data_IF_105819858075
#
_entry.id   IF_105819858075
#
_cell.length_a   1.000
_cell.length_b   1.000
_cell.length_c   1.000
_cell.angle_alpha   90.00
_cell.angle_beta   90.00
_cell.angle_gamma   90.00
#
_symmetry.space_group_name_H-M   'P 1'
#
loop_
_entity.id
_entity.type
_entity.pdbx_description
1 polymer ?
#
# COMPACT_ATOMS: atom_id res chain seq x y z
N UNK A 1 11.26 52.84 -39.65
CA UNK A 1 12.44 52.59 -38.55
C UNK A 1 11.98 51.25 -37.84
N UNK A 2 12.82 50.42 -38.67
CA UNK A 2 13.79 50.04 -37.21
C UNK A 2 13.58 49.93 -36.13
N UNK A 3 14.13 49.03 -35.12
CA UNK A 3 14.96 48.07 -35.30
C UNK A 3 14.43 46.46 -34.12
N UNK A 4 14.57 45.21 -34.71
CA UNK A 4 15.50 44.22 -34.43
C UNK A 4 16.29 44.07 -33.14
N UNK A 5 16.27 43.08 -32.07
CA UNK A 5 17.07 42.36 -32.04
C UNK A 5 17.33 41.07 -32.34
N UNK A 6 17.73 40.76 -33.15
CA UNK A 6 18.21 39.13 -33.27
C UNK A 6 18.95 38.59 -32.65
N UNK A 7 18.83 37.30 -32.30
CA UNK A 7 20.16 36.43 -32.07
C UNK A 7 19.97 35.37 -32.80
N UNK A 8 20.34 34.57 -33.85
CA UNK A 8 20.24 33.43 -34.47
C UNK A 8 21.17 32.78 -35.06
N UNK A 9 21.16 31.21 -35.37
CA UNK A 9 22.23 30.09 -35.21
C UNK A 9 22.14 29.26 -34.45
N UNK A 10 21.25 28.02 -34.78
CA UNK A 10 21.86 26.84 -35.36
C UNK A 10 20.41 25.90 -35.56
N UNK A 11 20.94 25.52 -37.06
CA UNK A 11 20.85 24.33 -37.52
C UNK A 11 19.27 23.77 -37.66
N UNK A 12 18.72 23.94 -38.92
CA UNK A 12 17.88 22.65 -39.63
C UNK A 12 18.56 21.20 -39.15
N UNK A 13 18.65 20.42 -37.72
CA UNK A 13 18.76 18.88 -38.09
C UNK A 13 17.70 18.36 -38.10
N UNK A 14 17.51 18.02 -39.07
CA UNK A 14 16.73 16.24 -39.57
C UNK A 14 17.86 15.31 -38.42
N UNK A 15 16.89 15.20 -37.33
CA UNK A 15 17.74 14.15 -36.05
C UNK A 15 16.49 13.69 -35.78
N UNK A 16 16.83 12.30 -36.19
CA UNK A 16 16.35 10.89 -35.90
C UNK A 16 15.82 10.55 -34.44
N UNK A 17 14.32 10.24 -34.26
CA UNK A 17 14.00 10.25 -32.99
C UNK A 17 15.15 9.73 -32.00
N UNK A 18 15.62 10.93 -31.41
CA UNK A 18 16.23 11.06 -29.97
C UNK A 18 15.03 10.76 -28.84
N UNK A 19 14.55 10.03 -28.83
CA UNK A 19 13.73 9.65 -27.40
C UNK A 19 14.87 10.04 -26.09
N UNK A 20 13.99 10.69 -25.21
CA UNK A 20 14.65 10.62 -24.19
C UNK A 20 15.22 9.69 -23.21
N UNK A 21 16.14 9.34 -23.11
CA UNK A 21 16.53 8.07 -22.25
C UNK A 21 16.36 7.68 -20.94
N UNK A 22 15.09 7.54 -20.57
CA UNK A 22 14.62 7.63 -19.04
C UNK A 22 14.57 6.61 -18.70
N UNK A 23 15.04 6.43 -17.77
CA UNK A 23 15.49 4.59 -16.97
C UNK A 23 13.84 4.62 -16.19
N UNK A 24 13.28 3.09 -16.90
CA UNK A 24 12.09 2.88 -16.48
C UNK A 24 11.78 3.17 -15.16
N UNK A 25 10.58 3.26 -14.76
CA UNK A 25 9.68 3.44 -13.67
C UNK A 25 8.79 2.09 -13.61
N UNK A 26 8.97 1.45 -11.85
CA UNK A 26 7.91 0.50 -11.48
C UNK A 26 7.38 0.97 -10.20
N UNK A 27 6.13 1.34 -10.66
CA UNK A 27 5.23 2.12 -9.49
C UNK A 27 4.93 0.23 -8.81
N UNK A 28 5.30 0.76 -6.98
CA UNK A 28 4.79 -0.19 -5.90
C UNK A 28 3.84 0.48 -5.17
N UNK A 29 2.56 0.00 -4.67
CA UNK A 29 1.53 0.41 -4.25
C UNK A 29 1.97 0.15 -2.56
N UNK A 30 0.72 0.52 -1.72
CA UNK A 30 0.96 0.59 -0.37
C UNK A 30 -0.38 0.00 0.40
N UNK A 31 -0.92 -0.53 1.09
CA UNK A 31 -1.83 -0.78 1.70
C UNK A 31 -3.30 -0.63 1.54
N UNK A 32 -4.07 -1.12 0.89
CA UNK A 32 -5.37 -0.63 0.50
C UNK A 32 -4.89 -0.18 -1.34
N UNK A 33 -3.95 0.36 -1.73
CA UNK A 33 -3.49 1.46 -3.25
C UNK A 33 -4.03 0.25 -3.79
N UNK A 34 -4.82 -0.92 -3.89
CA UNK A 34 -4.65 -1.67 -5.36
C UNK A 34 -6.26 -1.96 -5.17
N UNK A 35 -6.34 -2.33 -6.65
CA UNK A 35 -8.12 -2.36 -7.03
C UNK A 35 -7.94 -4.17 -6.71
N UNK A 36 -8.66 -4.85 -5.77
CA UNK A 36 -8.94 -6.51 -5.76
C UNK A 36 -10.37 -6.89 -6.37
N UNK A 37 -10.14 -8.38 -7.21
CA UNK A 37 -11.66 -8.54 -7.91
C UNK A 37 -11.64 -10.19 -6.97
N UNK A 38 -12.52 -10.01 -6.50
CA UNK A 38 -13.14 -11.65 -6.83
C UNK A 38 -13.31 -12.55 -7.74
N UNK A 39 -12.91 -13.64 -8.28
CA UNK A 39 -13.31 -14.44 -9.28
C UNK A 39 -14.09 -15.90 -8.50
N UNK A 40 -15.36 -15.78 -9.14
CA UNK A 40 -16.00 -17.26 -8.50
C UNK A 40 -16.18 -18.11 -9.78
N UNK A 41 -16.05 -19.16 -9.93
CA UNK A 41 -16.27 -20.23 -11.31
C UNK A 41 -17.72 -21.46 -10.88
N UNK A 42 -18.73 -20.63 -10.99
CA UNK A 42 -19.73 -21.21 -11.59
C UNK A 42 -20.53 -22.25 -13.08
N UNK A 43 -20.41 -23.32 -12.63
CA UNK A 43 -21.34 -23.97 -13.98
C UNK A 43 -20.13 -24.12 -15.03
N UNK A 44 -18.83 -24.09 -14.80
CA UNK A 44 -17.55 -23.66 -16.04
C UNK A 44 -17.81 -22.31 -16.52
N UNK A 45 -18.46 -21.15 -16.34
CA UNK A 45 -18.38 -19.59 -16.46
C UNK A 45 -17.42 -19.17 -15.30
N UNK A 46 -16.57 -18.03 -15.71
CA UNK A 46 -15.90 -17.29 -14.53
C UNK A 46 -16.73 -16.28 -14.46
N UNK A 47 -16.63 -15.43 -13.42
CA UNK A 47 -17.38 -14.98 -13.14
C UNK A 47 -16.48 -13.39 -11.87
N UNK A 48 -16.24 -12.52 -12.46
CA UNK A 48 -15.23 -11.14 -11.78
C UNK A 48 -16.02 -10.49 -11.13
N UNK A 49 -15.44 -9.93 -10.38
CA UNK A 49 -16.47 -9.05 -9.70
C UNK A 49 -15.46 -7.98 -8.78
N UNK A 50 -15.03 -6.62 -8.56
CA UNK A 50 -14.58 -5.79 -8.16
C UNK A 50 -15.04 -5.79 -6.76
N UNK A 51 -14.39 -6.14 -5.39
CA UNK A 51 -14.65 -6.15 -4.35
C UNK A 51 -13.87 -4.84 -3.76
N UNK A 52 -12.72 -4.60 -4.00
CA UNK A 52 -11.84 -3.58 -3.55
C UNK A 52 -11.66 -2.56 -4.19
N UNK A 53 -11.48 -1.43 -4.30
CA UNK A 53 -12.01 -0.55 -3.81
C UNK A 53 -13.65 -0.26 -4.59
N UNK A 54 -14.12 0.20 -4.02
CA UNK A 54 -16.10 -0.14 -4.20
C UNK A 54 -16.59 0.72 -3.57
N UNK A 55 -17.04 1.75 -4.02
CA UNK A 55 -18.34 2.05 -3.80
C UNK A 55 -19.57 1.78 -3.39
N UNK A 56 -20.24 1.16 -4.61
CA UNK A 56 -21.97 0.60 -5.03
C UNK A 56 -21.33 -0.17 -3.88
N UNK A 57 -22.50 -0.69 -3.43
CA UNK A 57 -22.60 -2.19 -2.50
C UNK A 57 -21.47 -2.52 -1.90
N UNK A 58 -20.22 -1.76 -1.15
CA UNK A 58 -18.99 -1.64 -0.87
C UNK A 58 -19.16 -3.03 0.14
N UNK A 59 -19.89 -2.02 1.19
CA UNK A 59 -19.96 -3.18 2.41
C UNK A 59 -20.59 -4.52 2.22
N UNK A 60 -21.36 -4.64 1.14
CA UNK A 60 -22.00 -6.44 1.28
C UNK A 60 -21.27 -7.05 0.36
N UNK A 61 -20.42 -6.50 -0.80
CA UNK A 61 -19.66 -6.89 -1.20
C UNK A 61 -18.67 -7.50 -1.08
N UNK A 62 -17.98 -6.87 -0.18
CA UNK A 62 -16.60 -6.64 0.28
C UNK A 62 -16.78 -8.37 1.80
N UNK A 63 -17.94 -8.03 2.72
CA UNK A 63 -18.72 -9.41 3.66
C UNK A 63 -18.75 -10.52 3.02
N UNK A 64 -19.31 -10.49 2.00
CA UNK A 64 -19.62 -11.29 1.11
C UNK A 64 -17.98 -12.22 0.37
N UNK A 65 -17.44 -11.49 -0.09
CA UNK A 65 -16.52 -12.41 -0.70
C UNK A 65 -14.73 -11.63 -0.49
N UNK A 66 -14.43 -10.81 0.02
CA UNK A 66 -13.42 -10.64 1.01
C UNK A 66 -12.99 -10.86 2.14
N UNK A 67 -13.61 -11.11 3.11
CA UNK A 67 -13.46 -11.63 4.67
C UNK A 67 -13.22 -12.78 4.70
N UNK A 68 -11.88 -13.23 5.52
CA UNK A 68 -10.92 -13.86 5.48
C UNK A 68 -9.90 -14.14 6.31
N UNK A 69 -9.94 -15.70 6.77
CA UNK A 69 -9.06 -15.94 8.03
C UNK A 69 -7.66 -16.30 7.41
N UNK A 70 -6.65 -16.20 8.30
CA UNK A 70 -4.99 -16.41 8.44
C UNK A 70 -5.12 -17.63 8.34
N UNK A 71 -4.56 -18.58 7.66
CA UNK A 71 -4.21 -20.17 7.38
C UNK A 71 -2.69 -20.63 8.17
N UNK A 72 -2.52 -20.42 9.46
CA UNK A 72 -1.30 -20.79 9.99
C UNK A 72 0.05 -21.34 9.23
N UNK A 73 -0.68 -22.77 8.32
CA UNK A 73 0.12 -23.63 7.93
C UNK A 73 0.59 -23.30 6.72
N UNK A 74 -0.57 -22.64 5.66
CA UNK A 74 -0.06 -21.80 4.45
C UNK A 74 0.78 -20.69 4.34
N UNK A 75 0.50 -19.40 5.84
CA UNK A 75 0.95 -18.60 5.84
C UNK A 75 0.01 -17.55 5.25
N UNK A 76 -1.32 -17.60 4.30
CA UNK A 76 -2.15 -16.86 3.91
C UNK A 76 -3.14 -16.44 4.48
N UNK A 77 -3.69 -15.24 3.95
CA UNK A 77 -4.99 -14.91 4.60
C UNK A 77 -5.94 -15.66 3.32
N UNK A 78 -6.74 -16.42 3.68
CA UNK A 78 -7.66 -17.09 2.91
C UNK A 78 -9.24 -16.60 3.07
N UNK A 79 -9.84 -16.23 1.90
CA UNK A 79 -11.25 -15.97 1.50
C UNK A 79 -12.40 -17.28 2.34
N UNK A 80 -13.28 -16.52 2.88
CA UNK A 80 -14.33 -17.79 3.56
C UNK A 80 -15.01 -18.28 2.77
N UNK A 81 -15.20 -17.81 1.70
CA UNK A 81 -15.96 -18.75 0.75
C UNK A 81 -14.94 -19.26 -0.13
N UNK A 82 -14.48 -20.70 0.15
CA UNK A 82 -13.47 -21.83 -0.56
C UNK A 82 -13.90 -21.69 -2.12
N UNK A 83 -14.84 -21.33 -2.89
CA UNK A 83 -14.70 -21.20 -4.07
C UNK A 83 -14.64 -19.82 -4.95
N UNK A 84 -14.61 -18.72 -3.87
CA UNK A 84 -13.96 -17.52 -3.87
C UNK A 84 -12.05 -17.55 -4.69
N UNK A 85 -11.68 -16.68 -5.61
CA UNK A 85 -10.25 -16.45 -5.52
C UNK A 85 -10.45 -14.76 -5.64
N UNK A 86 -9.40 -14.67 -4.60
CA UNK A 86 -8.72 -12.72 -4.60
C UNK A 86 -7.68 -12.78 -6.19
N UNK A 87 -7.71 -11.47 -6.57
CA UNK A 87 -7.13 -11.24 -7.71
C UNK A 87 -6.97 -10.03 -8.43
N UNK A 88 -5.88 -9.36 -8.34
CA UNK A 88 -5.28 -8.00 -8.42
C UNK A 88 -5.10 -8.13 -9.96
N UNK A 89 -5.83 -7.04 -10.78
CA UNK A 89 -5.74 -6.51 -12.28
C UNK A 89 -4.53 -6.40 -12.61
N UNK A 90 -4.24 -7.11 -13.90
CA UNK A 90 -2.68 -6.69 -14.19
C UNK A 90 -2.90 -5.85 -15.78
N UNK A 91 -3.90 -5.43 -15.45
CA UNK A 91 -4.40 -4.77 -17.34
C UNK A 91 -3.52 -3.64 -16.86
N UNK A 92 -3.31 -3.10 -18.37
CA UNK A 92 -2.59 -1.69 -18.53
C UNK A 92 -0.91 -2.01 -17.71
N UNK A 93 -0.68 -3.01 -17.59
CA UNK A 93 0.95 -3.55 -17.19
C UNK A 93 0.96 -3.44 -16.14
N UNK A 94 -0.03 -3.55 -15.03
CA UNK A 94 -0.48 -2.81 -13.79
C UNK A 94 -0.40 -2.13 -13.45
N UNK A 95 -0.51 -1.10 -14.06
CA UNK A 95 -0.88 0.62 -13.92
C UNK A 95 -2.72 0.53 -13.71
N UNK A 96 -3.42 -0.25 -14.37
CA UNK A 96 -4.44 -0.20 -13.99
C UNK A 96 -5.35 -0.27 -12.39
N UNK A 97 -4.60 -1.86 -11.55
CA UNK A 97 -4.68 -1.68 -10.35
C UNK A 97 -4.68 -0.49 -9.05
N UNK A 98 -3.81 0.20 -9.72
CA UNK A 98 -3.51 1.40 -8.76
C UNK A 98 -3.26 2.90 -9.08
N UNK A 99 -4.07 3.32 -10.35
CA UNK A 99 -4.73 4.42 -10.80
C UNK A 99 -5.49 4.72 -10.36
N UNK A 100 -6.91 3.90 -10.64
CA UNK A 100 -7.82 4.85 -10.12
C UNK A 100 -8.50 3.86 -9.14
N UNK A 101 -8.49 3.76 -8.34
CA UNK A 101 -9.26 2.28 -7.48
C UNK A 101 -10.44 2.27 -7.62
N UNK A 102 -11.75 2.76 -7.59
CA UNK A 102 -12.95 3.02 -8.10
C UNK A 102 -12.96 3.23 -9.80
N UNK A 103 -12.74 2.68 -10.61
CA UNK A 103 -12.57 3.50 -11.77
C UNK A 103 -14.26 3.05 -12.76
N UNK A 104 -15.32 2.93 -11.96
CA UNK A 104 -16.72 2.90 -12.42
C UNK A 104 -16.77 4.66 -12.92
N UNK A 105 -18.14 4.53 -14.26
CA UNK A 105 -18.46 5.48 -14.73
C UNK A 105 -19.17 6.32 -13.97
N UNK A 106 -19.88 6.28 -12.78
CA UNK A 106 -20.82 7.06 -12.35
C UNK A 106 -19.35 8.29 -10.89
N UNK A 107 -18.52 7.47 -10.73
CA UNK A 107 -17.21 7.85 -9.86
C UNK A 107 -16.41 9.11 -10.70
N UNK A 108 -15.98 8.48 -11.92
CA UNK A 108 -15.25 9.33 -13.01
C UNK A 108 -16.43 10.62 -13.58
N UNK A 109 -17.80 10.44 -13.74
CA UNK A 109 -18.70 11.54 -13.87
C UNK A 109 -19.06 12.35 -12.58
N UNK A 110 -18.67 12.05 -11.19
CA UNK A 110 -19.05 12.71 -10.22
C UNK A 110 -17.45 13.41 -10.02
N UNK A 111 -16.50 13.46 -10.69
CA UNK A 111 -14.47 13.80 -10.59
C UNK A 111 -14.46 13.19 -8.84
N UNK A 112 -15.16 12.42 -8.55
CA UNK A 112 -14.51 12.23 -7.06
C UNK A 112 -13.69 11.37 -6.93
N UNK A 113 -12.45 12.73 -6.64
CA UNK A 113 -10.60 12.21 -6.72
C UNK A 113 -10.51 12.02 -5.10
N UNK A 114 -11.18 11.14 -4.20
CA UNK A 114 -10.83 10.37 -3.32
C UNK A 114 -10.41 9.28 -3.48
N UNK A 115 -10.19 8.43 -4.75
CA UNK A 115 -10.20 7.20 -5.21
C UNK A 115 -8.99 7.14 -5.82
N UNK A 116 -8.31 8.30 -6.61
CA UNK A 116 -7.34 8.81 -7.61
C UNK A 116 -5.93 8.34 -6.67
N UNK A 117 -5.58 6.84 -6.82
CA UNK A 117 -3.89 6.68 -6.38
C UNK A 117 -3.00 6.88 -7.13
N UNK A 118 -2.60 6.35 -7.76
CA UNK A 118 -1.42 6.51 -8.70
C UNK A 118 -1.59 7.76 -9.82
N UNK A 119 -3.01 8.11 -9.82
CA UNK A 119 -3.60 8.74 -11.00
C UNK A 119 -2.36 10.03 -11.57
N UNK A 120 -2.10 11.07 -11.11
CA UNK A 120 -1.67 11.97 -10.71
C UNK A 120 0.10 11.83 -11.42
N UNK A 121 0.22 10.64 -10.42
CA UNK A 121 1.81 10.52 -10.69
C UNK A 121 1.41 10.24 -12.33
N UNK A 122 1.07 9.23 -12.23
CA UNK A 122 1.23 8.14 -13.26
C UNK A 122 1.02 9.19 -14.97
N UNK A 123 -0.09 10.35 -14.72
CA UNK A 123 -0.04 11.16 -15.48
C UNK A 123 0.87 12.10 -16.15
N UNK A 124 1.41 12.80 -14.69
CA UNK A 124 2.28 13.73 -14.76
C UNK A 124 3.69 12.82 -15.47
N UNK A 125 4.04 11.33 -15.14
CA UNK A 125 4.95 10.79 -15.83
C UNK A 125 5.27 10.48 -17.40
N UNK A 126 3.72 10.16 -17.44
CA UNK A 126 3.53 10.18 -18.91
C UNK A 126 3.76 11.67 -19.77
N UNK A 127 3.20 12.63 -18.94
CA UNK A 127 2.91 13.91 -19.91
C UNK A 127 4.85 14.44 -19.91
N UNK A 128 5.65 13.85 -19.19
CA UNK A 128 7.14 13.50 -18.71
C UNK A 128 7.49 12.85 -20.43
N UNK A 129 6.86 12.27 -21.04
CA UNK A 129 7.85 11.60 -22.02
C UNK A 129 7.54 9.85 -21.62
N UNK A 130 7.09 9.47 -20.38
CA UNK A 130 7.30 8.01 -19.90
C UNK A 130 5.98 7.50 -20.72
N UNK A 131 6.78 6.34 -20.99
CA UNK A 131 5.08 5.34 -22.17
C UNK A 131 4.92 3.88 -21.34
N UNK A 132 3.67 3.72 -20.94
CA UNK A 132 2.96 2.59 -20.49
C UNK A 132 3.31 1.43 -21.09
N UNK A 133 3.85 0.70 -20.22
CA UNK A 133 4.43 -1.03 -20.83
C UNK A 133 5.39 -0.86 -21.69
N UNK A 134 6.45 0.40 -21.92
CA UNK A 134 7.72 0.57 -22.43
C UNK A 134 8.90 1.36 -21.68
N UNK A 135 8.43 2.25 -20.88
CA UNK A 135 9.38 2.66 -19.48
C UNK A 135 8.58 2.83 -18.37
N UNK A 136 6.98 2.70 -18.31
CA UNK A 136 6.27 2.65 -17.09
C UNK A 136 5.63 1.76 -16.86
N UNK A 137 5.60 1.07 -15.64
CA UNK A 137 5.05 -0.18 -15.07
C UNK A 137 4.24 0.02 -14.00
N UNK A 138 3.39 -0.79 -13.55
CA UNK A 138 2.45 -0.69 -12.19
C UNK A 138 2.85 -2.42 -11.09
N UNK A 139 2.80 -2.35 -9.70
CA UNK A 139 2.06 -3.23 -9.32
C UNK A 139 1.50 -3.48 -8.44
N UNK A 140 0.54 -3.61 -8.10
CA UNK A 140 -0.99 -3.66 -7.59
C UNK A 140 -0.04 -5.27 -7.00
N UNK A 141 -0.97 -5.30 -6.05
CA UNK A 141 -0.71 -7.11 -5.05
C UNK A 141 -1.86 -7.01 -4.16
N UNK A 142 -2.07 -7.61 -3.69
CA UNK A 142 -2.94 -8.40 -2.21
C UNK A 142 -2.43 -7.73 -1.47
N UNK A 143 -2.86 -6.92 -0.90
CA UNK A 143 -2.29 -6.17 0.36
C UNK A 143 -2.79 -6.57 1.98
N UNK A 144 -3.97 -7.98 2.19
CA UNK A 144 -4.05 -8.57 2.76
C UNK A 144 -2.86 -9.30 3.46
N UNK A 145 -2.08 -9.51 2.31
CA UNK A 145 -1.44 -10.97 2.75
C UNK A 145 0.13 -10.60 3.16
N UNK A 146 0.88 -11.55 4.05
CA UNK A 146 2.29 -11.03 4.25
C UNK A 146 3.33 -9.88 3.12
N UNK A 147 4.11 -9.08 3.51
CA UNK A 147 5.03 -8.81 2.98
C UNK A 147 6.07 -9.62 1.81
N UNK A 148 6.15 -10.96 2.25
CA UNK A 148 7.29 -11.59 2.46
C UNK A 148 7.04 -13.00 1.51
N UNK A 149 5.08 -13.09 1.43
CA UNK A 149 5.04 -14.38 1.05
C UNK A 149 5.03 -14.52 -0.38
N UNK A 150 5.39 -15.27 -1.07
CA UNK A 150 5.75 -16.14 -1.98
C UNK A 150 4.81 -15.06 -3.72
N UNK A 151 3.57 -15.12 -3.10
CA UNK A 151 2.96 -14.36 -4.60
C UNK A 151 2.93 -13.43 -4.91
N UNK A 152 3.34 -12.28 -3.44
CA UNK A 152 3.61 -11.40 -3.57
C UNK A 152 5.63 -10.68 -3.90
N UNK A 153 6.06 -11.90 -3.66
CA UNK A 153 7.51 -11.53 -3.57
C UNK A 153 7.73 -12.06 -5.20
N UNK A 154 8.05 -13.07 -5.16
CA UNK A 154 7.59 -13.76 -7.15
C UNK A 154 7.02 -12.81 -7.98
N UNK A 155 5.49 -12.25 -7.89
CA UNK A 155 4.76 -11.49 -8.75
C UNK A 155 5.79 -10.65 -8.91
N UNK A 156 6.69 -9.52 -8.05
CA UNK A 156 7.43 -8.20 -8.28
C UNK A 156 8.34 -8.93 -8.65
N UNK A 157 9.23 -9.73 -8.91
CA UNK A 157 10.21 -10.60 -9.49
C UNK A 157 10.17 -10.54 -10.83
N UNK A 158 8.99 -10.99 -11.51
CA UNK A 158 7.92 -11.57 -12.85
C UNK A 158 7.63 -10.11 -13.57
N UNK A 159 7.43 -9.10 -12.26
CA UNK A 159 7.23 -7.56 -13.25
C UNK A 159 8.53 -6.99 -13.06
N UNK A 160 9.87 -6.90 -12.13
CA UNK A 160 10.98 -6.22 -12.92
C UNK A 160 11.12 -7.17 -14.02
N UNK A 161 11.45 -8.22 -14.04
CA UNK A 161 12.00 -9.05 -15.38
C UNK A 161 10.98 -8.38 -16.63
N UNK A 162 9.97 -7.89 -16.67
CA UNK A 162 9.14 -7.86 -18.02
C UNK A 162 9.57 -6.64 -18.04
N UNK A 163 9.62 -5.85 -16.84
CA UNK A 163 10.00 -3.98 -17.01
C UNK A 163 11.37 -4.33 -17.87
N UNK A 164 12.28 -4.42 -17.18
CA UNK A 164 13.72 -4.44 -18.29
C UNK A 164 13.68 -4.80 -18.99
N UNK A 165 12.88 -6.25 -19.61
CA UNK A 165 12.84 -6.63 -20.63
C UNK A 165 12.60 -5.68 -21.93
N UNK A 166 11.01 -5.21 -21.63
CA UNK A 166 10.37 -4.41 -22.69
C UNK A 166 11.23 -3.00 -22.35
N UNK A 167 12.18 -2.37 -21.69
CA UNK A 167 12.69 -1.27 -21.48
C UNK A 167 14.07 -1.65 -22.29
N UNK A 168 14.70 -2.88 -23.15
CA UNK A 168 15.67 -2.83 -23.42
C UNK A 168 17.03 -3.23 -22.89
N UNK A 169 16.40 -3.52 -21.86
CA UNK A 169 17.41 -4.45 -21.04
C UNK A 169 18.31 -3.34 -19.93
N UNK A 170 17.54 -2.01 -20.11
CA UNK A 170 17.56 -0.87 -18.99
C UNK A 170 17.07 -1.18 -17.34
N UNK A 171 17.92 -0.84 -16.51
CA UNK A 171 17.98 -1.51 -14.75
C UNK A 171 16.77 -0.02 -14.39
N UNK A 172 15.48 -0.97 -13.90
CA UNK A 172 14.31 -0.44 -13.53
C UNK A 172 14.29 0.58 -12.02
N UNK A 173 14.13 1.89 -12.03
CA UNK A 173 14.08 2.80 -11.02
C UNK A 173 12.45 2.06 -10.21
N UNK A 174 12.31 1.63 -9.21
CA UNK A 174 11.29 1.47 -8.37
C UNK A 174 10.74 2.57 -7.72
N UNK A 175 9.60 3.31 -7.63
CA UNK A 175 8.88 4.51 -6.88
C UNK A 175 7.62 3.09 -5.82
N UNK A 176 8.01 2.98 -4.37
CA UNK A 176 7.35 2.66 -3.54
C UNK A 176 6.78 3.83 -2.47
N UNK A 177 5.28 3.78 -2.37
CA UNK A 177 4.27 4.05 -1.55
C UNK A 177 4.07 3.17 -0.39
N UNK A 178 4.23 3.53 0.54
CA UNK A 178 3.81 3.35 2.21
C UNK A 178 4.22 1.91 2.38
N UNK A 179 3.25 0.89 3.12
CA UNK A 179 3.36 -0.54 2.87
C UNK A 179 4.50 -0.90 1.42
N UNK A 180 3.73 -0.43 0.05
CA UNK A 180 5.11 -1.34 -1.22
C UNK A 180 6.73 -1.15 -0.65
N UNK A 181 7.18 -0.28 0.39
CA UNK A 181 8.27 -0.36 0.79
C UNK A 181 9.02 -1.26 1.64
N UNK A 182 7.66 -2.12 2.45
CA UNK A 182 8.07 -3.15 3.40
C UNK A 182 8.53 -4.64 2.20
N UNK A 183 7.40 -4.37 1.33
CA UNK A 183 6.87 -5.41 0.01
C UNK A 183 8.61 -5.36 -0.76
N UNK A 184 9.05 -4.24 -0.60
CA UNK A 184 10.42 -4.19 -1.54
C UNK A 184 11.81 -4.79 -0.74
N UNK A 185 11.48 -3.93 0.70
CA UNK A 185 12.92 -4.61 1.85
C UNK A 185 12.74 -6.05 1.57
N UNK A 186 11.18 -6.68 1.94
CA UNK A 186 11.15 -8.25 1.77
C UNK A 186 12.05 -9.02 0.55
N UNK A 187 11.14 -8.34 -0.81
CA UNK A 187 12.43 -8.85 -1.46
C UNK A 187 13.78 -8.41 -2.03
N UNK A 188 13.76 -7.35 -1.80
CA UNK A 188 15.77 -7.05 -1.47
C UNK A 188 16.54 -8.32 -0.71
N UNK A 189 15.63 -8.77 0.73
CA UNK A 189 16.70 -9.40 1.18
C UNK A 189 16.42 -10.84 0.94
N UNK A 190 15.14 -11.46 0.29
CA UNK A 190 14.71 -12.85 -0.16
C UNK A 190 15.96 -12.85 -1.41
N UNK A 191 15.51 -11.95 -2.63
CA UNK A 191 16.24 -12.01 -3.50
C UNK A 191 17.26 -11.19 -4.35
N UNK A 192 18.18 -10.96 -3.34
CA UNK A 192 19.25 -9.42 -3.18
C UNK A 192 19.94 -9.80 -4.66
N UNK A 193 20.40 -11.01 -5.55
CA UNK A 193 20.97 -11.07 -6.56
C UNK A 193 19.89 -10.19 -8.02
N UNK A 194 18.72 -10.66 -7.70
CA UNK A 194 17.58 -10.09 -9.11
C UNK A 194 17.72 -8.55 -8.52
N UNK A 195 17.21 -8.38 -7.33
CA UNK A 195 17.36 -6.79 -7.12
C UNK A 195 18.62 -5.73 -7.25
N UNK A 196 19.36 -6.13 -7.41
CA UNK A 196 20.79 -5.96 -7.74
C UNK A 196 21.15 -6.00 -9.72
N UNK A 197 20.42 -6.95 -9.97
CA UNK A 197 20.59 -7.26 -10.93
C UNK A 197 19.71 -6.26 -12.37
N UNK A 198 18.63 -6.08 -11.74
CA UNK A 198 17.15 -5.26 -12.40
C UNK A 198 16.80 -3.86 -11.75
N UNK A 199 17.49 -3.33 -10.59
CA UNK A 199 16.85 -1.98 -10.06
C UNK A 199 18.58 -1.11 -10.46
N UNK A 200 18.24 0.02 -10.58
CA UNK A 200 18.46 1.38 -10.95
C UNK A 200 18.88 2.03 -9.00
N UNK A 201 17.58 2.09 -9.08
CA UNK A 201 17.10 3.70 -8.28
C UNK A 201 16.39 2.86 -7.02
N UNK A 202 15.87 2.82 -5.81
CA UNK A 202 14.56 2.97 -4.95
C UNK A 202 13.99 3.93 -4.61
N UNK A 203 13.22 4.86 -4.95
CA UNK A 203 12.62 5.88 -4.12
C UNK A 203 11.15 5.55 -3.38
N UNK A 204 11.14 5.57 -2.37
CA UNK A 204 10.08 5.34 -0.83
C UNK A 204 9.77 6.49 -0.58
N UNK A 205 8.40 6.60 -0.44
CA UNK A 205 7.77 7.84 -0.57
C UNK A 205 6.53 7.41 0.82
N UNK A 206 6.95 8.14 1.62
CA UNK A 206 6.11 7.86 3.27
C UNK A 206 6.13 5.51 3.93
N UNK A 207 7.13 5.67 3.58
CA UNK A 207 7.11 3.82 3.60
C UNK A 207 7.72 3.63 5.37
N UNK A 208 6.61 2.84 6.06
CA UNK A 208 6.73 2.53 7.39
C UNK A 208 8.13 1.29 7.67
N UNK A 209 8.89 1.80 7.36
CA UNK A 209 10.23 0.66 7.99
C UNK A 209 10.48 0.50 9.26
N UNK A 210 9.43 0.96 10.18
CA UNK A 210 9.74 0.64 11.59
C UNK A 210 8.41 0.71 12.25
N UNK A 211 7.36 0.65 11.01
CA UNK A 211 6.14 0.35 11.69
C UNK A 211 5.51 1.55 11.09
N UNK A 212 3.75 1.51 12.04
CA UNK A 212 3.00 2.90 11.46
C UNK A 212 2.26 2.72 13.09
N UNK A 213 2.37 2.66 13.80
CA UNK A 213 1.91 2.57 15.59
C UNK A 213 0.61 2.96 15.84
N UNK A 214 0.63 4.52 15.12
CA UNK A 214 -1.12 5.44 14.93
C UNK A 214 -2.08 4.72 14.46
N UNK A 215 -1.97 4.76 13.09
CA UNK A 215 -2.40 3.69 12.18
C UNK A 215 -3.15 2.22 12.18
N UNK A 216 -1.88 1.67 12.75
CA UNK A 216 -2.12 0.23 13.01
C UNK A 216 -2.66 -0.34 14.11
N UNK A 217 -2.53 0.26 15.35
CA UNK A 217 -3.00 0.00 16.49
C UNK A 217 -4.57 0.55 16.76
N UNK A 218 -4.67 1.26 16.24
CA UNK A 218 -6.38 1.94 16.07
C UNK A 218 -6.79 0.72 15.03
N UNK A 219 -6.46 0.68 14.14
CA UNK A 219 -6.55 -0.50 13.11
C UNK A 219 -7.49 -1.69 13.57
N UNK A 220 -6.27 -2.47 14.48
CA UNK A 220 -6.29 -3.86 14.94
C UNK A 220 -7.57 -3.41 16.62
N UNK A 221 -7.47 -1.59 16.95
CA UNK A 221 -8.35 -2.22 18.42
C UNK A 221 -10.35 -1.62 17.77
N UNK A 222 -10.30 -0.55 16.68
CA UNK A 222 -11.51 -0.23 16.43
C UNK A 222 -11.78 0.02 14.79
N UNK A 223 -10.95 -1.06 14.58
CA UNK A 223 -10.98 -0.64 12.67
C UNK A 223 -10.93 0.18 12.07
N UNK A 224 -10.76 0.64 10.59
CA UNK A 224 -10.11 1.27 9.85
C UNK A 224 -11.49 2.14 9.42
N UNK A 225 -11.79 3.37 9.11
CA UNK A 225 -12.30 4.03 7.97
C UNK A 225 -11.25 4.85 7.28
N UNK A 226 -12.14 5.31 5.82
CA UNK A 226 -11.43 6.31 5.33
C UNK A 226 -11.77 7.06 4.65
N UNK A 227 -12.78 7.39 4.70
CA UNK A 227 -13.97 8.75 4.49
C UNK A 227 -14.68 9.04 5.77
N UNK A 228 -14.82 10.03 6.49
CA UNK A 228 -15.34 10.69 7.62
C UNK A 228 -16.62 11.56 6.92
N UNK A 229 -17.91 11.56 7.60
CA UNK A 229 -19.42 12.62 7.47
C UNK A 229 -20.29 11.27 6.73
N UNK A 230 -21.22 11.91 6.22
CA UNK A 230 -22.58 10.69 5.30
C UNK A 230 -21.99 10.04 3.95
N UNK A 231 -20.52 10.90 3.25
CA UNK A 231 -20.09 9.81 2.31
C UNK A 231 -19.48 7.94 2.71
N UNK A 232 -19.28 8.26 4.15
CA UNK A 232 -18.87 7.54 4.76
C UNK A 232 -20.00 6.03 4.55
N UNK A 233 -20.88 6.03 4.58
CA UNK A 233 -21.91 5.35 4.27
C UNK A 233 -21.94 4.45 2.93
N UNK A 234 -21.35 5.00 2.01
CA UNK A 234 -21.38 4.63 1.25
C UNK A 234 -19.67 3.84 0.39
N UNK A 235 -18.87 3.25 1.74
CA UNK A 235 -17.77 2.81 1.54
C UNK A 235 -18.02 1.67 2.78
N UNK A 236 -16.78 0.80 2.91
CA UNK A 236 -16.61 -0.89 4.04
C UNK A 236 -16.92 0.92 5.13
N UNK A 237 -17.85 -0.24 6.13
CA UNK A 237 -17.56 0.43 7.36
C UNK A 237 -16.84 -0.07 8.45
N UNK A 238 -16.33 0.73 9.50
CA UNK A 238 -15.48 0.33 10.09
C UNK A 238 -14.81 -0.78 10.70
N UNK A 239 -16.09 -1.34 11.05
CA UNK A 239 -16.35 -2.45 11.58
C UNK A 239 -16.15 -3.76 11.08
N UNK A 240 -16.61 -3.57 9.46
CA UNK A 240 -16.20 -4.59 8.56
C UNK A 240 -15.21 -4.89 8.04
N UNK A 241 -14.27 -3.50 7.99
CA UNK A 241 -12.83 -3.17 7.99
C UNK A 241 -12.06 -4.20 8.66
N UNK A 242 -12.40 -3.70 10.15
CA UNK A 242 -11.58 -4.34 10.89
C UNK A 242 -11.22 -6.08 11.57
N UNK A 243 -12.96 -6.74 10.93
CA UNK A 243 -13.07 -8.13 11.19
C UNK A 243 -12.23 -8.90 10.12
N UNK A 244 -11.66 -7.87 8.65
CA UNK A 244 -10.83 -8.54 7.70
C UNK A 244 -9.23 -7.99 8.46
N UNK A 245 -8.99 -6.65 9.15
CA UNK A 245 -7.32 -6.56 9.38
C UNK A 245 -6.86 -7.19 10.49
N UNK A 246 -7.68 -7.69 11.39
CA UNK A 246 -7.32 -8.52 12.38
C UNK A 246 -6.65 -10.09 11.85
N UNK A 247 -7.09 -10.73 10.70
CA UNK A 247 -6.60 -11.61 9.88
C UNK A 247 -5.83 -11.37 8.46
N UNK A 248 -4.89 -10.16 8.65
CA UNK A 248 -4.06 -9.81 7.36
C UNK A 248 -2.92 -9.49 8.10
N UNK A 249 -1.68 -10.35 7.63
CA UNK A 249 -0.34 -10.85 8.38
C UNK A 249 0.26 -9.08 8.13
N UNK A 250 0.05 -8.30 6.84
CA UNK A 250 0.52 -6.72 6.32
C UNK A 250 0.10 -5.67 7.58
N UNK A 251 -0.97 -6.21 8.13
CA UNK A 251 -1.31 -5.27 9.60
C UNK A 251 -0.46 -5.58 10.55
N UNK A 252 0.39 -6.61 10.95
CA UNK A 252 1.03 -7.39 11.56
C UNK A 252 2.28 -6.70 11.44
N UNK A 253 2.85 -6.60 10.29
CA UNK A 253 4.04 -6.57 10.00
C UNK A 253 4.63 -5.34 9.70
N UNK A 254 3.82 -4.25 9.67
CA UNK A 254 3.64 -2.78 10.09
C UNK A 254 3.23 -2.35 11.65
N UNK A 255 3.34 -3.38 12.88
CA UNK A 255 3.45 -2.56 14.57
C UNK A 255 4.76 -1.93 14.37
N UNK A 256 4.52 -1.56 15.72
CA UNK A 256 6.04 -0.65 16.28
C UNK A 256 7.18 -1.59 16.36
N UNK A 257 8.18 -1.18 15.78
CA UNK A 257 9.30 -1.45 15.54
C UNK A 257 9.58 -1.67 17.33
N UNK A 258 10.01 -2.75 17.93
CA UNK A 258 9.72 -2.54 19.75
C UNK A 258 11.32 -2.47 20.07
N UNK A 259 12.35 -2.91 18.80
CA UNK A 259 13.63 -2.93 18.80
C UNK A 259 14.55 -1.30 18.40
N UNK A 260 13.61 -0.51 17.71
CA UNK A 260 13.90 0.71 17.26
C UNK A 260 13.76 1.86 18.20
N UNK A 261 15.06 2.95 17.99
CA UNK A 261 15.40 3.78 18.84
C UNK A 261 14.61 4.88 18.55
N UNK A 262 13.61 5.03 18.95
CA UNK A 262 12.68 5.72 18.73
C UNK A 262 12.67 6.96 19.40
N UNK A 263 12.73 8.33 19.07
CA UNK A 263 12.59 9.36 19.63
C UNK A 263 11.65 10.05 20.93
N UNK A 264 10.82 9.62 20.42
CA UNK A 264 10.12 9.63 21.19
C UNK A 264 9.31 8.39 21.49
N UNK A 265 9.03 7.50 22.36
CA UNK A 265 8.32 5.44 22.41
C UNK A 265 7.12 6.15 21.81
N UNK A 266 6.68 5.20 20.17
CA UNK A 266 5.19 5.49 20.30
C UNK A 266 4.43 4.63 21.44
N UNK A 267 3.50 4.94 21.59
CA UNK A 267 2.44 4.68 23.15
C UNK A 267 1.23 4.61 22.37
N UNK A 268 0.24 3.74 22.65
CA UNK A 268 -0.92 3.52 22.97
C UNK A 268 -1.78 4.29 24.30
N UNK A 269 -2.82 5.44 24.35
CA UNK A 269 -3.52 6.13 25.17
C UNK A 269 -5.10 5.37 25.08
N UNK A 270 -5.29 4.81 25.99
CA UNK A 270 -6.99 4.65 26.19
C UNK A 270 -7.44 4.75 27.24
N UNK A 271 -8.45 4.67 27.12
CA UNK A 271 -9.67 5.59 28.12
C UNK A 271 -10.52 3.99 28.76
N UNK A 272 -10.13 3.47 29.54
CA UNK A 272 -10.51 2.22 30.80
C UNK A 272 -11.49 2.33 31.32
N UNK A 273 -12.78 2.19 31.61
CA UNK A 273 -13.92 1.79 32.52
C UNK A 273 -13.03 1.21 33.88
N UNK A 274 -13.10 0.97 35.02
CA UNK A 274 -13.35 -0.08 35.83
C UNK A 274 -14.22 0.05 36.81
N UNK A 275 -14.41 -1.24 36.99
CA UNK A 275 -15.50 -1.17 37.94
C UNK A 275 -15.62 -1.86 38.95
N UNK A 276 -15.44 -0.91 40.65
CA UNK A 276 -15.04 -1.55 41.70
C UNK A 276 -16.06 -1.39 42.75
N UNK A 277 -16.34 -2.58 43.40
CA UNK A 277 -17.29 -1.96 44.65
C UNK A 277 -18.73 -1.56 44.08
N UNK A 278 -18.81 -1.39 42.53
CA UNK A 278 -20.35 -0.78 42.35
C UNK A 278 -20.17 0.55 41.77
N UNK A 279 -18.76 1.32 42.02
CA UNK A 279 -18.48 2.70 41.47
C UNK A 279 -17.83 2.69 39.90
N UNK A 280 -17.93 3.22 38.81
CA UNK A 280 -17.70 3.01 37.79
C UNK A 280 -16.67 4.40 37.50
N UNK A 281 -15.09 3.67 37.27
CA UNK A 281 -14.41 5.12 37.32
C UNK A 281 -13.59 4.69 35.74
N UNK A 282 -13.17 5.97 35.17
CA UNK A 282 -12.25 5.97 33.33
C UNK A 282 -11.05 6.14 34.50
N UNK A 283 -10.15 5.62 33.94
CA UNK A 283 -8.66 6.28 33.84
C UNK A 283 -7.87 6.15 32.32
N UNK A 284 -7.05 7.16 32.45
CA UNK A 284 -6.14 6.76 30.87
C UNK A 284 -5.04 5.52 31.51
N UNK A 285 -4.86 4.99 30.54
CA UNK A 285 -3.84 3.86 30.75
C UNK A 285 -3.06 4.06 28.76
N UNK A 286 -2.11 3.99 29.58
CA UNK A 286 -0.61 4.18 28.53
C UNK A 286 0.12 3.00 28.41
N UNK A 287 0.57 2.65 27.07
CA UNK A 287 1.03 1.06 26.47
C UNK A 287 2.05 1.44 25.44
N UNK A 288 2.89 0.77 25.95
CA UNK A 288 4.61 0.74 25.03
C UNK A 288 4.14 -0.34 24.09
N UNK A 289 4.79 -0.53 23.08
CA UNK A 289 4.84 -1.94 22.14
C UNK A 289 4.61 -3.23 22.35
N UNK A 290 5.29 -3.15 23.27
CA UNK A 290 5.51 -4.41 23.82
C UNK A 290 3.97 -4.56 24.68
N UNK A 291 3.89 -3.75 25.90
CA UNK A 291 2.97 -3.64 26.36
C UNK A 291 1.45 -3.36 25.90
N UNK A 292 1.28 -3.09 24.33
CA UNK A 292 0.02 -3.61 23.71
C UNK A 292 -0.58 -4.35 23.12
N UNK A 293 0.42 -5.60 22.65
CA UNK A 293 0.14 -7.00 22.74
C UNK A 293 -0.95 -7.50 24.10
N UNK A 294 -0.77 -7.09 24.86
CA UNK A 294 -1.60 -7.25 26.21
C UNK A 294 -2.92 -6.91 25.55
N UNK A 295 -2.87 -5.61 25.66
CA UNK A 295 -4.00 -4.75 25.50
C UNK A 295 -5.13 -5.35 24.39
N UNK A 296 -4.13 -5.23 22.79
CA UNK A 296 -5.16 -6.16 22.04
C UNK A 296 -5.39 -7.90 22.58
N UNK A 297 -5.10 -8.43 22.52
CA UNK A 297 -5.10 -9.44 23.44
C UNK A 297 -6.28 -9.44 24.43
N UNK A 298 -6.69 -8.73 25.21
CA UNK A 298 -7.24 -8.12 25.97
C UNK A 298 -8.82 -8.18 24.76
N UNK A 299 -8.77 -6.93 24.54
CA UNK A 299 -9.90 -6.31 23.23
C UNK A 299 -10.16 -7.29 22.33
N UNK A 300 -9.44 -7.88 22.21
CA UNK A 300 -10.78 -8.97 20.75
C UNK A 300 -10.76 -10.59 21.67
N UNK A 301 -10.52 -10.64 22.63
CA UNK A 301 -11.00 -11.70 23.57
C UNK A 301 -12.43 -12.04 23.65
N UNK A 302 -13.42 -11.96 22.78
CA UNK A 302 -14.59 -11.81 22.62
C UNK A 302 -15.03 -11.30 21.31
N UNK A 303 -13.79 -11.00 20.45
CA UNK A 303 -14.00 -10.51 18.67
C UNK A 303 -15.18 -11.86 18.07
N UNK A 304 -15.34 -11.92 17.25
CA UNK A 304 -16.34 -12.46 16.38
C UNK A 304 -16.52 -12.09 15.17
N UNK A 305 -17.16 -12.70 14.24
CA UNK A 305 -17.57 -12.51 12.57
C UNK A 305 -19.14 -13.28 12.42
N UNK A 306 -20.10 -12.48 12.15
CA UNK A 306 -21.19 -13.23 11.71
C UNK A 306 -21.06 -13.55 10.22
N UNK A 307 -20.72 -14.25 9.81
CA UNK A 307 -20.75 -14.84 8.39
C UNK A 307 -21.52 -16.63 7.76
N UNK A 308 -22.80 -16.36 7.25
CA UNK A 308 -23.55 -17.48 6.65
C UNK A 308 -24.28 -17.44 7.93
N UNK A 309 -24.89 -17.13 8.72
CA UNK A 309 -25.64 -17.64 10.31
C UNK A 309 -24.59 -17.99 11.05
N UNK A 310 -23.05 -18.25 10.98
CA UNK A 310 -22.68 -18.98 11.84
C UNK A 310 -21.49 -17.56 12.30
N UNK A 311 -21.74 -17.88 13.76
CA UNK A 311 -20.33 -16.64 14.31
C UNK A 311 -18.67 -17.72 14.11
N UNK A 312 -18.35 -16.93 13.79
CA UNK A 312 -16.61 -16.89 13.66
C UNK A 312 -15.61 -16.24 14.35
N UNK A 313 -14.98 -17.06 15.93
CA UNK A 313 -14.03 -16.16 16.75
C UNK A 313 -12.83 -15.37 15.82
N UNK A 314 -12.67 -13.92 16.13
CA UNK A 314 -11.06 -13.51 15.66
C UNK A 314 -10.84 -12.88 16.61
N UNK A 315 -10.12 -13.59 17.74
CA UNK A 315 -8.96 -13.01 18.32
C UNK A 315 -8.26 -12.54 17.99
N UNK A 316 -7.12 -12.17 18.70
CA UNK A 316 -5.68 -11.28 18.79
C UNK A 316 -4.88 -12.89 17.86
N UNK A 317 -4.53 -12.69 16.79
CA UNK A 317 -4.14 -13.67 15.95
C UNK A 317 -2.12 -13.67 16.49
N UNK A 318 -2.22 -14.33 16.92
CA UNK A 318 -0.77 -14.38 17.74
C UNK A 318 0.38 -15.58 16.73
N UNK A 319 -0.72 -16.25 15.78
CA UNK A 319 0.02 -16.44 14.76
C UNK A 319 0.88 -15.99 13.92
N UNK A 320 0.06 -15.02 13.30
CA UNK A 320 0.09 -13.77 12.93
C UNK A 320 1.29 -12.84 13.17
N UNK A 321 1.03 -13.02 14.66
CA UNK A 321 2.43 -11.97 15.30
C UNK A 321 3.36 -12.75 14.93
N UNK A 322 3.73 -13.92 15.47
CA UNK A 322 5.01 -14.17 14.93
C UNK A 322 5.54 -14.50 13.85
N UNK A 323 4.20 -14.56 12.99
CA UNK A 323 4.95 -14.49 11.34
C UNK A 323 5.57 -13.44 10.97
N UNK A 324 5.10 -12.10 11.40
CA UNK A 324 5.42 -10.51 11.24
C UNK A 324 6.60 -10.62 11.76
N UNK A 325 6.74 -11.00 13.46
CA UNK A 325 8.38 -10.95 13.95
C UNK A 325 9.06 -11.73 13.24
N UNK A 326 8.78 -12.67 12.50
CA UNK A 326 10.20 -13.40 11.23
C UNK A 326 10.43 -12.23 10.01
N UNK A 327 9.41 -11.91 9.92
CA UNK A 327 9.31 -10.37 8.85
C UNK A 327 9.67 -9.26 8.91
N UNK A 328 9.94 -9.09 10.68
CA UNK A 328 10.69 -7.67 10.85
C UNK A 328 12.65 -7.95 10.94
N UNK A 329 12.84 -9.21 11.18
CA UNK A 329 14.19 -10.06 11.49
C UNK A 329 14.76 -9.81 10.08
N UNK A 330 13.85 -10.05 9.19
CA UNK A 330 14.35 -10.38 7.60
C UNK A 330 14.68 -8.79 7.45
N UNK A 331 13.52 -7.61 7.88
CA UNK A 331 13.51 -6.15 7.03
C UNK A 331 15.02 -6.09 8.24
N UNK A 332 15.10 -6.23 9.12
CA UNK A 332 16.18 -5.51 9.98
C UNK A 332 17.15 -5.93 9.63
N UNK A 333 17.75 -7.10 8.83
CA UNK A 333 18.61 -7.38 8.41
C UNK A 333 18.95 -7.32 7.11
N UNK A 334 18.10 -6.54 6.44
CA UNK A 334 18.27 -6.41 4.89
C UNK A 334 19.31 -4.97 4.68
N UNK A 335 20.26 -5.27 3.70
CA UNK A 335 20.93 -4.50 2.89
C UNK A 335 21.22 -3.85 1.54
N UNK A 336 20.88 -2.69 1.28
CA UNK A 336 21.28 -1.74 0.40
C UNK A 336 22.06 -2.70 -0.73
N UNK A 337 22.04 -3.29 -1.68
CA UNK A 337 23.05 -3.09 -2.42
C UNK A 337 23.93 -2.10 -2.98
N UNK A 338 25.39 -2.26 -2.90
CA UNK A 338 26.20 -1.23 -3.52
C UNK A 338 25.91 0.05 -4.60
N UNK A 339 25.44 -1.08 -5.50
CA UNK A 339 24.92 -0.35 -6.73
C UNK A 339 23.62 0.66 -7.01
N UNK A 340 22.88 0.33 -5.94
CA UNK A 340 21.88 0.56 -5.69
C UNK A 340 21.67 2.39 -5.08
N UNK A 341 20.87 3.23 -5.38
CA UNK A 341 20.85 4.44 -4.94
C UNK A 341 19.28 3.94 -4.49
N UNK A 342 19.05 4.91 -2.76
CA UNK A 342 17.72 4.85 -1.93
C UNK A 342 17.63 6.13 -1.94
N UNK A 343 16.61 6.78 -2.27
CA UNK A 343 15.82 8.28 -1.87
C UNK A 343 14.79 7.93 -0.86
N UNK A 344 14.89 8.61 0.03
CA UNK A 344 13.98 8.37 1.33
C UNK A 344 13.01 9.92 1.17
N UNK A 345 12.12 9.88 1.15
CA UNK A 345 10.82 10.82 1.20
C UNK A 345 10.10 10.33 2.76
N UNK A 346 10.32 11.62 3.53
CA UNK A 346 9.38 11.44 4.77
C UNK A 346 8.88 12.96 4.90
N UNK A 347 7.36 12.70 5.06
CA UNK A 347 7.05 14.10 5.60
C UNK A 347 6.43 14.10 6.79
N UNK A 348 6.76 14.99 7.86
CA UNK A 348 6.43 15.33 9.35
C UNK A 348 5.09 15.70 9.09
N UNK A 349 3.77 15.77 9.02
CA UNK A 349 2.78 16.37 9.60
C UNK A 349 2.38 16.12 10.83
N UNK A 350 2.90 17.47 11.54
CA UNK A 350 2.97 17.47 12.82
C UNK A 350 1.36 17.93 13.46
N UNK A 351 0.09 17.96 12.54
CA UNK A 351 -1.33 18.52 12.74
C UNK A 351 -1.61 17.04 12.62
N UNK A 352 -2.97 16.99 13.74
CA UNK A 352 -3.88 16.38 13.49
C UNK A 352 -3.89 14.26 13.87
N UNK A 353 -4.05 14.36 15.36
CA UNK A 353 -4.35 12.87 15.95
C UNK A 353 -5.50 12.51 15.49
N UNK A 354 -6.53 12.72 14.16
CA UNK A 354 -7.43 11.73 13.99
C UNK A 354 -7.43 12.19 12.35
N UNK A 355 -7.15 11.45 11.54
CA UNK A 355 -6.76 11.90 10.58
C UNK A 355 -6.33 10.79 9.50
N UNK A 356 -6.45 9.46 10.09
CA UNK A 356 -5.79 8.08 9.70
C UNK A 356 -6.37 7.77 8.31
N UNK A 357 -5.37 7.55 6.81
CA UNK A 357 -4.77 7.34 5.52
C UNK A 357 -5.53 8.33 4.74
N UNK A 358 -6.94 8.68 5.21
CA UNK A 358 -7.21 10.03 3.89
C UNK A 358 -6.44 11.23 3.98
N UNK A 359 -5.82 11.40 4.69
CA UNK A 359 -4.65 12.44 4.39
C UNK A 359 -3.31 11.85 3.89
N UNK A 360 -2.55 10.99 4.78
CA UNK A 360 -1.35 10.08 4.35
C UNK A 360 -1.34 10.07 2.98
N UNK A 361 -2.50 8.93 2.39
CA UNK A 361 -1.95 8.27 1.06
C UNK A 361 -1.77 9.72 -0.40
N UNK A 362 -2.67 10.94 0.15
CA UNK A 362 -3.18 11.99 -0.57
C UNK A 362 -1.92 12.76 -0.57
N UNK A 363 -2.14 13.51 0.10
CA UNK A 363 -1.48 14.77 0.89
C UNK A 363 0.08 14.71 0.24
N UNK A 364 0.66 13.79 0.62
CA UNK A 364 2.12 13.06 0.62
C UNK A 364 2.27 12.89 -0.72
N UNK A 365 1.44 12.25 -1.83
CA UNK A 365 1.88 12.35 -3.14
C UNK A 365 1.54 13.50 -3.74
N UNK A 366 0.51 14.07 -3.50
CA UNK A 366 0.58 15.70 -3.73
C UNK A 366 1.75 16.51 -3.81
N UNK A 367 1.98 16.65 -2.37
CA UNK A 367 3.25 17.20 -1.94
C UNK A 367 4.65 17.21 -2.38
N UNK A 368 4.50 15.66 -2.69
CA UNK A 368 6.04 15.01 -2.92
C UNK A 368 5.58 15.90 -4.84
N UNK A 369 4.78 15.62 -5.38
CA UNK A 369 4.87 15.82 -6.47
C UNK A 369 5.01 18.04 -6.95
N UNK A 370 4.61 18.75 -5.53
CA UNK A 370 5.07 20.10 -5.31
C UNK A 370 6.51 20.28 -4.96
N UNK A 371 6.87 19.37 -4.41
CA UNK A 371 8.35 19.21 -3.99
C UNK A 371 9.38 19.68 -4.71
N UNK A 372 10.10 20.77 -4.82
CA UNK A 372 11.39 21.49 -5.79
C UNK A 372 12.73 20.52 -6.18
N UNK A 373 12.91 19.89 -5.06
CA UNK A 373 13.68 19.23 -5.38
C UNK A 373 13.32 18.01 -6.05
N UNK A 374 12.30 17.69 -6.16
CA UNK A 374 12.06 16.16 -6.74
C UNK A 374 11.74 16.53 -8.44
N UNK A 375 11.16 18.10 -8.45
CA UNK A 375 11.16 18.86 -9.63
C UNK A 375 12.59 18.64 -10.66
N UNK A 376 13.28 19.07 -9.63
CA UNK A 376 14.84 19.14 -10.11
C UNK A 376 15.54 17.88 -10.53
N UNK A 377 15.06 17.08 -9.35
CA UNK A 377 15.91 15.45 -10.22
C UNK A 377 14.82 15.21 -11.20
N UNK A 378 13.46 15.65 -11.87
CA UNK A 378 13.29 14.74 -12.97
C UNK A 378 13.84 15.80 -14.02
N UNK A 379 13.97 17.08 -13.97
CA UNK A 379 15.22 17.48 -14.75
C UNK A 379 16.64 17.28 -15.04
N UNK A 380 17.32 16.89 -13.87
CA UNK A 380 18.44 15.47 -14.52
C UNK A 380 18.24 14.32 -14.80
N UNK A 381 16.48 14.18 -14.58
CA UNK A 381 16.36 13.03 -15.65
C UNK A 381 16.22 13.06 -17.03
N UNK A 382 16.27 14.64 -17.72
CA UNK A 382 15.99 15.04 -19.25
C UNK A 382 17.45 15.57 -19.25
N UNK A 383 18.45 15.52 -19.07
CA UNK A 383 19.59 15.78 -19.10
C UNK A 383 20.88 14.24 -19.12
#
# INVERSE_FOLDING_TARGET
MLRDCLCPCFGSQSSGDTRPDLDPVLLVSGIGGSILHSKKKLFGIEFETRVWVRILFSDMEFKKKLWSLYNPKTGYTESLDEDVEILVPDDDYGLYAIDILDPSLVIKLLHFSEVYHFHDMIDMLVGCGYKKGTSLFGYGYDFRQSNRIDKLVDGLKVKLETAYKASGGRKVTIISHSMGGLLVMCFMSLHNEVFSKYVNKWITIACPFQGAPGCINDALLTGLQFIEGFEAYFFVSRWTMHQLLIECPSVYEMLPNPYFSWKMQPQINVWRGHTEDGETSVKLESYSPIESISLFKEALRHNELDYGGNTIALPFNFSILNWAAGTRKLINNAKLPIMVQKRHQLQTCQKYVIQCLNILMWTEMELFLQNPQWQIDLKQLRE
#
